data_IF_032446095969
#
_entry.id   IF_032446095969
#
_cell.length_a   1.000
_cell.length_b   1.000
_cell.length_c   1.000
_cell.angle_alpha   90.00
_cell.angle_beta   90.00
_cell.angle_gamma   90.00
#
_symmetry.space_group_name_H-M   'P 1'
#
loop_
_entity.id
_entity.type
_entity.pdbx_description
1 polymer ?
#
# COMPACT_ATOMS: atom_id res chain seq x y z
N UNK A 1 -4.90 -1.30 -7.41
CA UNK A 1 -3.36 -1.61 -7.86
C UNK A 1 -1.93 -0.90 -8.49
N UNK A 2 -2.12 0.56 -8.36
CA UNK A 2 -1.43 1.80 -8.67
C UNK A 2 -0.49 1.25 -6.62
N UNK A 3 -0.78 1.30 -5.61
CA UNK A 3 -0.53 1.02 -4.60
C UNK A 3 0.27 -0.29 -4.36
N UNK A 4 -0.51 -1.25 -4.65
CA UNK A 4 0.41 -2.72 -4.94
C UNK A 4 1.77 -2.55 -5.67
N UNK A 5 1.46 -1.91 -6.92
CA UNK A 5 2.62 -1.62 -7.48
C UNK A 5 3.70 -0.54 -7.29
N UNK A 6 3.39 0.00 -6.40
CA UNK A 6 4.30 1.69 -5.65
C UNK A 6 4.77 0.00 -4.41
N UNK A 7 4.11 -0.41 -3.31
CA UNK A 7 5.15 -1.64 -2.36
C UNK A 7 6.13 -2.18 -3.20
N UNK A 8 5.45 -2.65 -4.19
CA UNK A 8 6.54 -3.41 -4.89
C UNK A 8 8.00 -2.77 -6.09
N UNK A 9 7.69 -1.59 -6.13
CA UNK A 9 8.56 -1.03 -6.17
C UNK A 9 9.46 -0.79 -5.46
N UNK A 10 9.12 -0.39 -4.44
CA UNK A 10 9.70 0.30 -2.86
C UNK A 10 10.24 -0.93 -2.38
N UNK A 11 9.53 -2.87 -2.76
CA UNK A 11 10.36 -3.74 -2.44
C UNK A 11 11.93 -3.91 -3.41
N UNK A 12 11.85 -3.83 -4.80
CA UNK A 12 12.82 -4.49 -5.45
C UNK A 12 13.89 -3.22 -5.75
N UNK A 13 13.76 -2.03 -5.51
CA UNK A 13 14.12 -0.94 -6.65
C UNK A 13 14.53 -0.33 -5.36
N UNK A 14 13.95 0.58 -4.42
CA UNK A 14 13.67 1.61 -3.21
C UNK A 14 14.66 1.54 -2.18
N UNK A 15 13.85 0.29 -1.72
CA UNK A 15 14.51 -0.04 -0.37
C UNK A 15 15.63 -0.92 -0.15
N UNK A 16 16.63 -1.79 -1.10
CA UNK A 16 17.81 -2.05 -1.45
C UNK A 16 18.81 -0.71 -1.36
N UNK A 17 18.44 0.05 -2.12
CA UNK A 17 19.52 1.78 -2.59
C UNK A 17 19.41 2.47 -1.21
N UNK A 18 17.98 2.30 -0.38
CA UNK A 18 17.70 3.30 0.96
C UNK A 18 18.55 2.25 2.48
N UNK A 19 18.39 1.13 2.17
CA UNK A 19 18.79 0.52 3.61
C UNK A 19 19.77 -0.68 3.55
N UNK A 20 20.33 -0.53 2.29
CA UNK A 20 21.72 -1.79 1.68
C UNK A 20 22.59 -1.55 2.51
N UNK A 21 22.82 -0.24 3.14
CA UNK A 21 24.16 0.24 3.25
C UNK A 21 24.24 1.08 4.48
N UNK A 22 22.70 1.02 5.21
CA UNK A 22 22.70 2.29 6.09
C UNK A 22 23.70 2.51 7.22
N UNK A 23 24.37 3.58 7.83
CA UNK A 23 23.55 4.90 7.71
C UNK A 23 24.01 5.18 6.08
N UNK A 24 25.50 5.23 5.69
CA UNK A 24 25.54 5.57 4.52
C UNK A 24 24.98 5.69 3.13
N UNK A 25 23.88 5.01 2.59
CA UNK A 25 22.78 4.91 1.78
C UNK A 25 22.01 5.43 2.18
N UNK A 26 21.15 5.31 3.59
CA UNK A 26 20.24 6.33 3.80
C UNK A 26 20.61 7.63 3.89
N UNK A 27 21.66 8.15 3.98
CA UNK A 27 22.30 9.98 3.86
C UNK A 27 22.16 10.40 2.60
N UNK A 28 22.62 9.38 1.79
CA UNK A 28 22.29 9.74 0.33
C UNK A 28 21.14 9.70 -0.35
N UNK A 29 20.36 8.50 0.21
CA UNK A 29 18.17 8.68 -0.17
C UNK A 29 18.39 10.04 0.68
N UNK A 30 18.69 10.43 1.44
CA UNK A 30 18.12 11.84 1.98
C UNK A 30 18.29 12.51 0.96
N UNK A 31 19.59 13.29 0.82
CA UNK A 31 20.20 14.14 0.14
C UNK A 31 19.47 14.15 -1.64
N UNK A 32 19.18 12.39 -2.39
CA UNK A 32 18.41 12.73 -3.50
C UNK A 32 17.04 13.05 -3.18
N UNK A 33 16.41 12.90 -2.20
CA UNK A 33 14.85 12.67 -1.83
C UNK A 33 14.84 14.61 -0.80
N UNK A 34 15.61 15.53 -1.07
CA UNK A 34 15.06 16.84 -0.97
C UNK A 34 13.61 17.33 -1.33
N UNK A 35 13.04 17.31 -2.35
CA UNK A 35 12.24 17.93 -2.44
C UNK A 35 11.16 17.62 -2.18
N UNK A 36 11.14 16.05 -2.13
CA UNK A 36 9.68 15.43 -1.78
C UNK A 36 10.31 13.42 -1.59
N UNK A 37 9.58 13.10 -0.46
CA UNK A 37 9.54 12.12 0.22
C UNK A 37 8.17 11.05 -0.07
N UNK A 38 8.96 9.85 0.48
CA UNK A 38 7.47 8.82 0.36
C UNK A 38 6.53 9.29 1.38
N UNK A 39 6.81 9.68 2.23
CA UNK A 39 6.23 10.69 3.66
C UNK A 39 5.15 11.67 2.82
N UNK A 40 5.51 12.22 1.89
CA UNK A 40 4.69 13.21 1.17
C UNK A 40 3.42 12.55 0.56
N UNK A 41 3.73 11.78 -0.25
CA UNK A 41 2.83 11.46 -1.27
C UNK A 41 2.15 9.67 -0.76
N UNK A 42 2.47 9.50 -0.11
CA UNK A 42 1.84 7.81 0.32
C UNK A 42 0.83 7.93 1.01
N UNK A 43 0.67 8.88 2.00
CA UNK A 43 -0.29 9.53 3.39
C UNK A 43 -1.82 9.57 2.61
N UNK A 44 -1.08 11.12 1.46
CA UNK A 44 -2.75 11.23 0.91
C UNK A 44 -3.62 9.93 0.00
N UNK A 45 -2.33 9.78 -1.17
CA UNK A 45 -2.77 8.94 -2.03
C UNK A 45 -3.59 7.44 -0.93
N UNK A 46 -2.92 6.76 -0.15
CA UNK A 46 -3.61 6.13 0.89
C UNK A 46 -5.07 5.99 1.27
N UNK A 47 -5.24 7.61 1.64
CA UNK A 47 -6.44 8.02 2.29
C UNK A 47 -7.56 7.97 1.33
N UNK A 48 -7.04 8.08 0.09
CA UNK A 48 -7.53 8.32 -1.04
C UNK A 48 -8.30 7.04 -1.60
N UNK A 49 -7.16 6.06 -1.55
CA UNK A 49 -7.52 4.24 -1.88
C UNK A 49 -8.41 4.00 -0.59
N UNK A 50 -7.93 4.16 0.70
CA UNK A 50 -9.22 4.15 1.45
C UNK A 50 -10.69 4.50 1.19
N UNK A 51 -10.77 5.57 1.22
CA UNK A 51 -11.76 6.44 0.76
C UNK A 51 -12.66 5.71 -0.39
N UNK A 52 -12.11 5.52 -1.28
CA UNK A 52 -12.91 5.32 -2.66
C UNK A 52 -12.87 3.15 -2.43
N UNK A 53 -12.23 2.79 -1.46
CA UNK A 53 -12.91 1.27 -1.28
C UNK A 53 -13.51 1.45 -0.43
N UNK A 54 -14.09 2.51 0.74
CA UNK A 54 -15.38 2.03 1.40
C UNK A 54 -15.98 2.31 0.73
N UNK A 55 -16.44 3.64 -0.12
CA UNK A 55 -17.29 4.04 -1.19
C UNK A 55 -17.73 2.71 -2.15
N UNK A 56 -16.83 2.02 -2.90
CA UNK A 56 -17.07 0.73 -3.27
C UNK A 56 -17.68 -0.84 -2.02
N UNK A 57 -17.42 -0.41 -0.92
CA UNK A 57 -18.27 -1.70 -0.26
C UNK A 57 -19.51 -1.12 -0.38
N UNK A 58 -19.76 -0.03 0.13
CA UNK A 58 -21.04 0.87 -0.23
C UNK A 58 -21.96 0.84 -1.33
N UNK A 59 -21.66 0.97 -2.55
CA UNK A 59 -21.98 0.46 -3.45
C UNK A 59 -22.22 -0.70 -3.98
N UNK A 60 -21.56 -1.62 -3.21
CA UNK A 60 -21.18 -2.66 -3.83
C UNK A 60 -22.42 -3.76 -2.90
N UNK A 61 -23.08 -3.48 -1.92
CA UNK A 61 -23.37 -4.10 -0.51
C UNK A 61 -24.38 -4.79 -0.98
N UNK A 62 -24.96 -4.33 -1.35
CA UNK A 62 -26.42 -4.91 -2.10
C UNK A 62 -26.14 -6.62 -2.79
N UNK A 63 -25.11 -6.45 -3.26
CA UNK A 63 -25.06 -7.41 -4.23
C UNK A 63 -24.19 -8.70 -3.63
N UNK A 64 -25.00 -9.74 -2.84
CA UNK A 64 -24.66 -10.76 -2.08
C UNK A 64 -22.72 -11.26 -3.70
N UNK A 65 -22.52 -10.89 -4.11
CA UNK A 65 -21.58 -12.18 -5.03
C UNK A 65 -20.29 -11.24 -4.99
N UNK A 66 -19.95 -9.62 -4.72
CA UNK A 66 -19.57 -8.88 -5.20
C UNK A 66 -18.97 -8.21 -3.09
N UNK A 67 -20.09 -7.81 -2.47
CA UNK A 67 -19.80 -7.69 -1.28
C UNK A 67 -18.52 -7.81 -0.34
N UNK A 68 -18.31 -9.13 -0.15
CA UNK A 68 -17.38 -9.50 0.94
C UNK A 68 -15.83 -9.98 0.41
N UNK A 69 -15.81 -9.87 -1.13
CA UNK A 69 -14.72 -9.46 -1.41
C UNK A 69 -14.29 -8.08 -1.76
N UNK A 70 -15.52 -7.49 -2.17
CA UNK A 70 -14.89 -5.57 -2.22
C UNK A 70 -14.34 -5.15 -0.35
N UNK A 71 -15.67 -6.13 1.08
CA UNK A 71 -15.32 -5.19 2.15
C UNK A 71 -13.88 -6.11 2.25
N UNK A 72 -13.70 -7.23 2.08
CA UNK A 72 -12.36 -7.91 2.49
C UNK A 72 -10.97 -7.08 1.54
N UNK A 73 -11.56 -6.79 0.54
CA UNK A 73 -10.44 -5.83 -0.14
C UNK A 73 -9.96 -4.45 0.43
N UNK A 74 -11.16 -3.81 1.17
CA UNK A 74 -10.95 -2.42 1.95
C UNK A 74 -10.11 -2.44 2.86
N UNK A 75 -11.13 -4.07 3.73
CA UNK A 75 -10.52 -4.66 4.93
C UNK A 75 -8.81 -4.68 5.06
N UNK A 76 -8.44 -5.54 4.13
CA UNK A 76 -7.07 -5.86 3.90
C UNK A 76 -6.19 -4.55 3.81
N UNK A 77 -6.20 -3.65 2.88
CA UNK A 77 -5.79 -2.50 2.43
C UNK A 77 -5.93 -1.44 3.74
N UNK A 78 -6.93 -1.45 4.35
CA UNK A 78 -7.12 -0.17 5.96
C UNK A 78 -5.95 -1.00 7.02
N UNK A 79 -6.42 -2.68 6.98
CA UNK A 79 -5.53 -3.39 8.36
C UNK A 79 -4.17 -3.21 7.50
N UNK A 80 -3.12 -3.70 6.47
CA UNK A 80 -2.11 -3.81 6.20
C UNK A 80 -1.42 -2.11 5.80
N UNK A 81 -2.44 -1.81 5.05
CA UNK A 81 -1.49 -0.45 4.69
C UNK A 81 -1.62 0.81 5.09
N UNK A 82 -2.73 1.21 6.00
CA UNK A 82 -3.05 2.38 6.60
C UNK A 82 -2.70 2.09 7.75
N UNK A 83 -3.33 1.22 8.89
CA UNK A 83 -3.25 1.17 10.20
C UNK A 83 -1.98 0.79 10.65
N UNK A 84 -1.44 -0.24 9.81
CA UNK A 84 -0.08 -0.90 9.94
C UNK A 84 1.16 -0.08 10.10
N UNK A 85 0.58 0.77 8.35
CA UNK A 85 1.76 1.54 8.39
C UNK A 85 1.82 2.81 9.67
N UNK A 86 0.64 3.58 9.90
CA UNK A 86 0.52 4.29 11.08
C UNK A 86 1.21 4.59 12.08
N UNK A 87 1.20 2.63 12.41
CA UNK A 87 1.53 2.64 14.02
C UNK A 87 3.08 2.21 13.56
N UNK A 88 3.19 1.62 13.20
CA UNK A 88 4.79 0.48 12.38
C UNK A 88 5.25 1.66 11.69
N UNK A 89 5.20 2.25 10.34
CA UNK A 89 6.35 2.70 9.71
C UNK A 89 6.43 4.24 10.10
N UNK A 90 5.20 5.23 10.44
CA UNK A 90 5.29 6.48 10.22
C UNK A 90 6.66 6.56 11.55
N UNK A 91 6.53 5.85 12.71
CA UNK A 91 7.63 6.39 13.59
C UNK A 91 9.06 6.40 12.94
N UNK A 92 9.53 5.01 12.42
CA UNK A 92 10.58 4.73 11.93
C UNK A 92 11.04 5.14 10.61
N UNK A 93 9.99 5.95 9.57
CA UNK A 93 10.55 7.38 8.47
C UNK A 93 10.63 8.65 9.43
N UNK A 94 10.37 8.78 10.67
CA UNK A 94 10.28 9.77 11.13
C UNK A 94 11.66 9.87 11.78
N UNK A 95 11.98 8.72 12.35
CA UNK A 95 13.41 8.48 12.80
C UNK A 95 14.70 8.62 11.56
N UNK A 96 14.51 7.60 10.79
CA UNK A 96 15.67 7.81 9.46
C UNK A 96 15.04 8.98 8.24
N UNK A 97 13.92 9.60 8.33
CA UNK A 97 13.96 10.64 6.87
C UNK A 97 14.04 11.83 7.73
N UNK A 98 13.10 11.92 8.89
CA UNK A 98 12.80 13.76 9.59
C UNK A 98 14.00 13.95 10.69
N UNK A 99 13.63 13.42 11.38
CA UNK A 99 14.93 13.46 12.81
C UNK A 99 16.03 14.01 12.11
N UNK A 100 16.88 14.99 12.37
CA UNK A 100 18.20 15.85 11.94
C UNK A 100 19.05 14.53 12.02
N UNK A 101 20.18 14.92 10.95
CA UNK A 101 21.30 13.81 10.89
C UNK A 101 22.33 14.06 11.82
N UNK A 102 22.92 12.96 12.68
CA UNK A 102 23.20 12.74 13.72
C UNK A 102 22.62 12.60 15.22
N UNK A 103 21.31 12.98 14.88
CA UNK A 103 20.42 12.53 16.10
C UNK A 103 20.83 10.96 16.85
N UNK A 104 20.84 9.98 15.61
CA UNK A 104 20.79 8.76 16.00
C UNK A 104 22.03 8.10 15.63
N UNK A 105 22.49 7.04 16.57
CA UNK A 105 23.24 6.31 16.68
C UNK A 105 23.69 5.12 15.40
N UNK A 106 24.41 5.12 14.70
CA UNK A 106 24.67 3.96 13.21
C UNK A 106 24.10 2.75 13.65
N UNK A 107 24.24 1.87 14.83
CA UNK A 107 23.62 0.87 15.21
C UNK A 107 22.58 0.84 15.23
N UNK A 108 21.85 2.22 16.07
CA UNK A 108 20.19 2.30 15.77
C UNK A 108 19.84 2.37 14.28
N UNK A 109 20.03 3.49 13.74
CA UNK A 109 19.65 3.67 12.35
C UNK A 109 19.58 1.50 11.43
N UNK A 110 20.77 0.93 11.57
CA UNK A 110 20.93 -0.05 11.06
C UNK A 110 19.25 -1.09 11.66
N UNK A 111 18.91 -1.01 12.68
CA UNK A 111 18.17 -1.67 13.65
C UNK A 111 16.66 -1.45 12.91
N UNK A 112 16.67 -0.06 12.96
CA UNK A 112 15.37 0.67 12.51
C UNK A 112 14.77 0.58 11.28
N UNK A 113 16.29 0.57 10.10
CA UNK A 113 16.02 -0.36 8.86
C UNK A 113 15.95 -1.73 8.79
N UNK A 114 16.23 -2.74 9.41
CA UNK A 114 16.02 -3.83 9.40
C UNK A 114 14.59 -4.34 9.82
N UNK A 115 13.78 -3.04 10.79
CA UNK A 115 12.67 -3.90 11.58
C UNK A 115 11.45 -2.78 10.10
N UNK A 116 11.64 -2.45 9.49
CA UNK A 116 11.45 -1.37 8.74
C UNK A 116 10.90 -2.28 7.30
N UNK A 117 11.92 -3.01 7.09
CA UNK A 117 12.18 -4.11 5.64
C UNK A 117 11.39 -4.96 6.15
N UNK A 118 11.83 -5.68 7.64
CA UNK A 118 10.95 -6.84 8.06
C UNK A 118 9.28 -6.44 8.07
N UNK A 119 9.08 -5.36 8.68
CA UNK A 119 7.35 -4.65 8.60
C UNK A 119 7.32 -4.43 7.05
N UNK A 120 8.16 -4.05 5.71
CA UNK A 120 7.86 -4.17 4.46
C UNK A 120 7.18 -5.38 3.72
N UNK A 121 7.63 -6.60 4.70
CA UNK A 121 6.97 -7.55 4.16
C UNK A 121 5.46 -7.95 4.40
N UNK A 122 5.03 -7.14 5.57
CA UNK A 122 3.78 -7.28 5.78
C UNK A 122 2.68 -6.08 4.69
N UNK A 123 3.30 -5.06 4.82
CA UNK A 123 2.74 -4.72 3.60
C UNK A 123 2.65 -5.41 2.32
N UNK A 124 3.81 -5.91 1.43
CA UNK A 124 3.88 -6.22 0.47
C UNK A 124 2.67 -7.50 0.82
N UNK A 125 2.53 -8.34 1.57
CA UNK A 125 1.66 -9.55 1.40
C UNK A 125 0.39 -9.24 1.74
N UNK A 126 -0.17 -7.70 2.21
CA UNK A 126 -1.71 -7.63 2.47
C UNK A 126 -1.91 -6.65 1.21
N UNK A 127 -1.07 -5.93 0.54
CA UNK A 127 -1.40 -5.43 -0.57
C UNK A 127 -1.61 -6.25 -1.88
N UNK A 128 -0.68 -7.66 -1.94
CA UNK A 128 -1.00 -8.41 -2.93
C UNK A 128 -2.91 -9.42 -2.41
N UNK A 129 -2.99 -9.35 -1.06
CA UNK A 129 -4.10 -9.84 -0.70
C UNK A 129 -5.38 -9.42 -1.43
N UNK A 130 -5.11 -7.54 -0.98
CA UNK A 130 -5.99 -6.97 -1.47
C UNK A 130 -6.18 -6.51 -3.21
N UNK A 131 -5.07 -6.94 -4.29
CA UNK A 131 -5.09 -6.53 -5.07
C UNK A 131 -5.91 -8.21 -5.78
N UNK A 132 -5.69 -9.19 -4.94
CA UNK A 132 -6.45 -10.42 -5.61
C UNK A 132 -8.02 -10.35 -5.39
N UNK A 133 -8.35 -10.19 -3.74
CA UNK A 133 -9.25 -9.46 -3.84
C UNK A 133 -10.30 -8.43 -4.51
N UNK A 134 -10.07 -7.59 -4.54
CA UNK A 134 -10.28 -6.38 -5.90
C UNK A 134 -10.30 -7.02 -7.49
N UNK A 135 -9.37 -7.39 -7.56
CA UNK A 135 -9.00 -7.91 -9.06
C UNK A 135 -10.66 -8.93 -9.03
N UNK A 136 -10.78 -9.88 -7.91
CA UNK A 136 -11.90 -11.13 -7.98
C UNK A 136 -13.14 -10.78 -8.45
N UNK A 137 -13.36 -9.21 -7.14
CA UNK A 137 -14.78 -8.61 -7.24
C UNK A 137 -14.86 -7.79 -8.81
N UNK A 138 -13.77 -6.92 -9.61
CA UNK A 138 -13.68 -6.69 -10.81
C UNK A 138 -14.11 -7.77 -11.85
N UNK A 139 -13.70 -8.81 -11.91
CA UNK A 139 -13.46 -9.98 -12.52
C UNK A 139 -14.93 -10.17 -12.69
N UNK A 140 -15.72 -10.80 -11.28
CA UNK A 140 -17.19 -11.37 -11.23
C UNK A 140 -17.96 -10.23 -12.05
N UNK A 141 -17.75 -8.80 -11.58
CA UNK A 141 -19.03 -7.72 -12.22
C UNK A 141 -19.23 -7.31 -13.75
N UNK A 142 -17.52 -7.63 -13.90
CA UNK A 142 -17.76 -7.57 -15.60
C UNK A 142 -18.26 -8.53 -16.03
N UNK A 143 -17.87 -9.70 -15.76
CA UNK A 143 -18.44 -11.03 -16.46
C UNK A 143 -20.22 -11.40 -16.34
N UNK A 144 -20.93 -10.96 -15.18
CA UNK A 144 -22.39 -10.61 -14.70
C UNK A 144 -22.66 -9.98 -15.72
N UNK A 145 -22.37 -8.29 -15.76
CA UNK A 145 -22.41 -7.45 -16.50
C UNK A 145 -22.31 -7.55 -18.34
N UNK A 146 -21.63 -8.23 -18.60
CA UNK A 146 -21.43 -8.79 -20.00
C UNK A 146 -22.63 -10.06 -19.98
N UNK A 147 -22.72 -10.91 -19.64
CA UNK A 147 -23.88 -11.62 -19.59
C UNK A 147 -25.49 -11.11 -19.70
N UNK A 148 -25.88 -10.26 -18.76
CA UNK A 148 -26.31 -9.16 -18.59
C UNK A 148 -27.06 -8.70 -20.42
N UNK A 149 -26.11 -7.69 -20.71
CA UNK A 149 -26.01 -6.98 -22.48
C UNK A 149 -26.23 -8.60 -23.05
N UNK A 150 -25.94 -9.42 -22.94
CA UNK A 150 -25.88 -10.17 -24.23
C UNK A 150 -27.66 -10.87 -23.75
N UNK A 151 -28.45 -11.20 -22.82
CA UNK A 151 -29.28 -11.09 -22.42
C UNK A 151 -30.67 -10.81 -22.88
N UNK A 152 -30.03 -9.09 -22.72
CA UNK A 152 -30.89 -8.10 -23.03
C UNK A 152 -31.05 -7.89 -24.14
N UNK A 153 -29.44 -8.22 -25.49
CA UNK A 153 -30.09 -8.31 -26.83
C UNK A 153 -30.63 -9.24 -27.42
N UNK A 154 -30.69 -10.69 -26.47
CA UNK A 154 -30.94 -11.50 -26.85
C UNK A 154 -33.32 -11.45 -26.94
N UNK A 155 -33.54 -10.67 -26.04
CA UNK A 155 -34.79 -10.43 -25.73
C UNK A 155 -35.04 -9.50 -26.84
N UNK A 156 -34.54 -8.70 -27.26
CA UNK A 156 -34.84 -7.58 -28.31
C UNK A 156 -35.43 -8.18 -29.64
#
# INVERSE_FOLDING_TARGET
MLSFGGVAAETVMLYPNIFGDAPASLERAREFMVAGGPSDYFPPLGATVVLSGLAAVLLTWRDPRLRWWVAGAAAAFIACEFLFSAVFFWPRNEIMFVDPVGTHSPQYLRQVAGEFVAGHRVRLAGGAVTAVLAFTALLRFARDTARAAVAAEAAR
#
